data_IF_346092777600
#
_entry.id   IF_346092777600
#
_cell.length_a   1.000
_cell.length_b   1.000
_cell.length_c   1.000
_cell.angle_alpha   90.00
_cell.angle_beta   90.00
_cell.angle_gamma   90.00
#
_symmetry.space_group_name_H-M   'P 1'
#
loop_
_entity.id
_entity.type
_entity.pdbx_description
1 polymer ?
#
# COMPACT_ATOMS: atom_id res chain seq x y z
N UNK A 1 6.90 14.08 -5.72
CA UNK A 1 8.30 13.06 -6.10
C UNK A 1 7.79 11.87 -5.64
N UNK A 2 8.03 10.36 -5.54
CA UNK A 2 7.72 9.72 -5.01
C UNK A 2 8.77 9.18 -4.25
N UNK A 3 9.24 9.01 -2.45
CA UNK A 3 9.90 8.57 -2.03
C UNK A 3 10.57 7.01 -1.90
N UNK A 4 11.86 6.97 -1.71
CA UNK A 4 12.47 5.48 -2.09
C UNK A 4 11.02 4.53 -1.06
N UNK A 5 11.01 4.77 0.34
CA UNK A 5 10.17 3.90 0.96
C UNK A 5 8.87 3.51 0.21
N UNK A 6 8.16 4.93 -0.33
CA UNK A 6 6.77 4.36 -0.85
C UNK A 6 6.85 3.91 -2.21
N UNK A 7 8.40 3.91 -2.78
CA UNK A 7 8.29 2.88 -4.07
C UNK A 7 8.54 1.74 -3.92
N UNK A 8 9.13 1.61 -2.97
CA UNK A 8 9.14 0.05 -1.69
C UNK A 8 7.93 -0.38 -1.29
N UNK A 9 6.67 0.37 -0.77
CA UNK A 9 5.73 -0.36 -0.54
C UNK A 9 4.64 -0.44 -1.48
N UNK A 10 4.81 0.06 -3.08
CA UNK A 10 4.44 0.29 -4.31
C UNK A 10 4.44 -0.94 -4.47
N UNK A 11 5.74 -1.39 -4.59
CA UNK A 11 6.76 -2.82 -5.29
C UNK A 11 6.18 -3.90 -4.66
N UNK A 12 6.32 -3.94 -2.95
CA UNK A 12 5.16 -5.08 -2.23
C UNK A 12 4.34 -5.03 -2.46
N UNK A 13 3.34 -4.35 -2.71
CA UNK A 13 1.74 -4.03 -2.72
C UNK A 13 1.74 -5.21 -4.28
N UNK A 14 1.71 -4.69 -5.52
CA UNK A 14 1.67 -4.31 -7.03
C UNK A 14 1.96 -5.66 -7.37
N UNK A 15 2.78 -6.65 -7.00
CA UNK A 15 3.82 -7.66 -7.00
C UNK A 15 2.94 -8.79 -5.72
N UNK A 16 2.45 -8.01 -5.25
CA UNK A 16 1.48 -9.12 -4.22
C UNK A 16 2.56 -9.85 -3.28
N UNK A 17 4.15 -9.34 -2.69
CA UNK A 17 4.89 -9.58 -1.83
C UNK A 17 4.58 -9.87 -0.37
N UNK A 18 3.57 -9.10 -0.03
CA UNK A 18 3.21 -9.32 1.09
C UNK A 18 2.95 -10.43 1.80
N UNK A 19 3.20 -10.66 3.38
CA UNK A 19 2.74 -11.78 3.62
C UNK A 19 0.90 -12.23 3.90
N UNK A 20 0.91 -13.28 4.39
CA UNK A 20 -0.97 -13.32 3.78
C UNK A 20 -1.71 -12.94 4.96
N UNK A 21 -1.18 -12.53 6.03
CA UNK A 21 -1.78 -11.95 7.35
C UNK A 21 -1.87 -10.73 7.61
N UNK A 22 -1.88 -10.11 7.39
CA UNK A 22 -2.30 -8.59 7.51
C UNK A 22 -3.15 -8.05 8.64
N UNK A 23 -3.46 -6.95 9.20
CA UNK A 23 -4.01 -6.81 10.46
C UNK A 23 -4.17 -5.13 10.55
N UNK A 24 -4.59 -4.87 10.26
CA UNK A 24 -5.26 -2.89 10.49
C UNK A 24 -4.49 -2.39 12.11
N UNK A 25 -4.16 -1.61 12.41
CA UNK A 25 -3.36 -0.84 13.76
C UNK A 25 -4.71 -1.16 14.74
N UNK A 26 -5.74 -0.97 14.62
CA UNK A 26 -6.83 -1.36 15.45
C UNK A 26 -7.41 -2.81 15.49
N UNK A 27 -6.84 -3.86 15.03
CA UNK A 27 -6.58 -5.33 15.10
C UNK A 27 -7.64 -5.47 13.67
N UNK A 28 -8.38 -5.26 12.79
CA UNK A 28 -8.99 -6.25 12.24
C UNK A 28 -7.99 -6.58 11.13
N UNK A 29 -8.30 -7.61 10.30
CA UNK A 29 -7.90 -8.63 9.76
C UNK A 29 -7.77 -7.73 8.75
N UNK A 30 -7.18 -8.04 7.59
CA UNK A 30 -6.97 -7.20 6.14
C UNK A 30 -6.97 -8.31 5.17
N UNK A 31 -7.46 -8.50 3.86
CA UNK A 31 -7.52 -9.83 3.03
C UNK A 31 -7.68 -8.91 1.88
N UNK A 32 -6.19 -8.29 0.94
CA UNK A 32 -6.81 -7.82 -0.39
C UNK A 32 -6.92 -9.06 -1.56
N UNK A 33 -8.08 -8.49 -2.38
CA UNK A 33 -8.48 -9.56 -2.90
C UNK A 33 -8.38 -9.04 -4.81
N UNK A 34 -7.99 -7.29 -4.42
CA UNK A 34 -7.95 -7.01 -5.79
C UNK A 34 -6.77 -5.63 -5.79
N UNK A 35 -5.67 -5.85 -5.93
CA UNK A 35 -4.67 -5.05 -5.56
C UNK A 35 -4.79 -3.14 -6.56
N UNK A 36 -5.73 -3.25 -7.14
CA UNK A 36 -6.30 -2.18 -7.92
C UNK A 36 -5.01 -2.16 -9.10
N UNK A 37 -5.30 -0.29 -9.87
CA UNK A 37 -4.28 -0.11 -10.59
C UNK A 37 -3.61 1.38 -10.01
N UNK A 38 -2.38 1.05 -10.14
CA UNK A 38 -1.65 2.35 -9.62
C UNK A 38 -2.01 3.31 -10.62
N UNK A 39 -2.54 4.72 -10.02
CA UNK A 39 -2.72 6.12 -10.57
C UNK A 39 -1.18 7.08 -10.57
N UNK A 40 -0.78 7.35 -11.54
CA UNK A 40 0.28 8.51 -12.00
C UNK A 40 0.24 10.13 -11.91
N UNK A 41 -1.44 10.25 -11.98
CA UNK A 41 -2.08 11.49 -11.95
C UNK A 41 -1.98 11.84 -9.98
N UNK A 42 -3.06 12.87 -10.22
CA UNK A 42 -3.22 13.47 -8.89
C UNK A 42 -4.63 12.83 -8.05
N UNK A 43 -4.26 12.68 -6.84
CA UNK A 43 -5.01 11.71 -6.15
C UNK A 43 -4.42 10.62 -5.35
N UNK A 44 -4.76 9.34 -4.90
CA UNK A 44 -4.63 8.42 -4.47
C UNK A 44 -3.43 7.52 -5.10
N UNK A 45 -2.52 6.65 -4.47
CA UNK A 45 -1.72 5.98 -4.90
C UNK A 45 -2.52 4.74 -6.12
N UNK A 46 -3.04 4.24 -5.55
CA UNK A 46 -4.04 2.94 -6.05
C UNK A 46 -5.86 3.21 -6.45
N UNK A 47 -5.92 2.96 -7.56
CA UNK A 47 -7.31 3.24 -7.90
C UNK A 47 -8.12 1.68 -7.95
N UNK A 48 -9.38 1.79 -7.20
CA UNK A 48 -10.07 0.68 -7.40
C UNK A 48 -9.78 -1.01 -6.69
N UNK A 49 -8.67 -0.43 -5.63
CA UNK A 49 -8.74 -1.95 -4.82
C UNK A 49 -9.79 -2.63 -4.41
N UNK A 50 -10.09 -3.76 -4.06
CA UNK A 50 -11.20 -4.46 -3.10
C UNK A 50 -10.21 -5.08 -2.10
N UNK A 51 -10.50 -4.63 -0.80
CA UNK A 51 -10.04 -4.53 0.64
C UNK A 51 -11.20 -5.42 1.31
N UNK A 52 -11.42 -6.71 2.14
CA UNK A 52 -12.04 -7.04 2.99
C UNK A 52 -11.04 -7.03 4.22
N UNK A 53 -11.88 -6.13 5.17
CA UNK A 53 -11.43 -5.64 6.28
C UNK A 53 -12.08 -5.82 7.61
N UNK A 54 -11.83 -6.66 8.09
CA UNK A 54 -12.62 -7.10 8.99
C UNK A 54 -13.36 -7.95 8.43
N UNK A 55 -14.95 -7.81 9.12
CA UNK A 55 -16.22 -8.86 7.99
C UNK A 55 -16.64 -7.81 6.92
N UNK A 56 -16.20 -6.71 6.41
CA UNK A 56 -16.53 -5.81 5.28
C UNK A 56 -15.98 -6.10 4.06
N UNK A 57 -16.12 -5.92 3.20
CA UNK A 57 -15.87 -5.61 2.05
C UNK A 57 -15.65 -4.57 1.45
N UNK A 58 -14.50 -3.63 1.06
CA UNK A 58 -14.71 -2.21 0.61
C UNK A 58 -13.96 -2.47 -0.71
N UNK A 59 -14.28 -1.31 -1.49
CA UNK A 59 -14.17 -0.92 -2.73
C UNK A 59 -13.48 0.25 -3.00
N UNK A 60 -12.54 0.60 -3.13
CA UNK A 60 -11.74 2.08 -3.16
C UNK A 60 -10.11 1.91 -3.43
N UNK A 61 -9.86 3.02 -3.36
CA UNK A 61 -8.68 3.45 -3.18
C UNK A 61 -7.37 3.28 -1.88
N UNK A 62 -5.71 3.43 -2.62
CA UNK A 62 -5.07 3.02 -1.14
C UNK A 62 -4.46 3.94 -1.40
N UNK A 63 -3.94 4.89 -0.06
CA UNK A 63 -2.17 5.31 0.16
C UNK A 63 -1.25 4.98 0.90
N UNK A 64 -0.44 4.87 0.31
CA UNK A 64 0.66 5.11 0.72
C UNK A 64 1.57 5.88 0.94
N UNK A 65 2.37 5.90 2.51
CA UNK A 65 3.48 6.52 3.09
C UNK A 65 4.66 6.17 3.78
N UNK A 66 5.47 6.61 3.87
CA UNK A 66 6.52 6.30 5.13
C UNK A 66 6.20 6.54 5.95
N UNK A 67 5.67 7.31 6.61
CA UNK A 67 4.90 7.89 8.02
C UNK A 67 3.65 7.65 7.87
N UNK A 68 2.85 7.66 8.86
CA UNK A 68 1.29 7.68 8.63
C UNK A 68 1.00 9.45 9.33
N UNK A 69 1.73 10.01 9.60
CA UNK A 69 1.52 11.42 9.87
C UNK A 69 1.85 12.28 8.43
N UNK A 70 2.24 11.15 7.74
CA UNK A 70 2.39 12.36 6.08
C UNK A 70 1.24 12.83 5.56
N UNK A 71 0.43 11.82 6.00
CA UNK A 71 -1.57 12.08 5.69
C UNK A 71 -1.67 13.34 5.80
N UNK A 72 -1.20 14.06 6.65
CA UNK A 72 -1.97 15.34 7.48
C UNK A 72 -0.47 16.35 6.65
N UNK A 73 0.61 15.91 6.77
CA UNK A 73 1.53 16.76 6.07
C UNK A 73 1.58 17.32 4.43
N UNK A 74 0.83 16.24 4.13
CA UNK A 74 0.29 16.64 2.53
C UNK A 74 -1.04 16.82 2.45
N UNK A 75 -1.43 17.32 3.80
CA UNK A 75 -2.55 18.25 3.18
C UNK A 75 -4.13 17.18 2.59
N UNK A 76 -3.84 16.00 2.51
CA UNK A 76 -5.00 14.84 2.35
C UNK A 76 -6.07 14.87 3.55
N UNK A 77 -5.99 15.52 4.29
CA UNK A 77 -7.20 15.49 5.59
C UNK A 77 -8.26 16.42 5.15
N UNK A 78 -7.78 17.29 3.98
CA UNK A 78 -8.62 18.18 3.79
C UNK A 78 -9.00 18.43 2.36
N UNK A 79 -8.54 17.23 1.94
CA UNK A 79 -8.46 17.04 0.26
C UNK A 79 -10.03 16.32 0.49
N UNK A 80 -11.13 16.33 -0.20
CA UNK A 80 -12.35 15.74 -0.86
C UNK A 80 -11.51 14.34 -1.82
N UNK A 81 -10.62 14.68 -2.60
CA UNK A 81 -10.47 13.51 -3.35
C UNK A 81 -9.77 12.39 -2.63
N UNK A 82 -9.07 12.44 -1.45
CA UNK A 82 -9.21 11.00 -0.54
C UNK A 82 -9.78 10.53 0.07
N UNK A 83 -11.35 10.95 0.33
CA UNK A 83 -12.45 10.60 1.00
C UNK A 83 -12.66 9.21 0.66
N UNK A 84 -12.22 8.87 -0.85
CA UNK A 84 -12.51 7.05 -1.16
C UNK A 84 -10.93 6.38 -0.65
N UNK A 85 -10.56 6.90 0.15
CA UNK A 85 -9.03 6.06 0.28
C UNK A 85 -9.34 4.92 2.13
N UNK A 86 -9.94 3.76 1.19
CA UNK A 86 -9.94 2.77 2.41
C UNK A 86 -8.70 2.21 2.93
N UNK A 87 -7.36 2.44 2.53
CA UNK A 87 -6.50 1.71 3.43
C UNK A 87 -5.22 2.47 3.44
N UNK A 88 -4.75 3.05 4.18
CA UNK A 88 -3.63 3.74 4.57
C UNK A 88 -2.79 3.19 4.90
N UNK A 89 -1.66 2.57 3.80
CA UNK A 89 -0.36 1.64 3.87
C UNK A 89 0.81 2.27 4.29
N UNK A 90 1.28 1.86 5.29
CA UNK A 90 2.39 3.05 6.04
C UNK A 90 3.76 1.89 6.66
N UNK A 91 4.78 2.11 6.94
CA UNK A 91 5.95 1.99 7.15
C UNK A 91 5.97 1.91 8.94
N UNK A 92 5.99 3.37 9.17
CA UNK A 92 5.38 3.53 10.89
C UNK A 92 4.71 4.60 10.80
N UNK A 93 3.50 3.85 12.20
CA UNK A 93 2.60 4.37 12.80
C UNK A 93 2.63 5.11 13.84
N UNK A 94 2.87 6.82 12.99
CA UNK A 94 3.15 7.79 13.87
C UNK A 94 2.09 8.74 14.18
N UNK A 95 0.70 8.40 13.36
CA UNK A 95 -0.57 9.04 13.70
C UNK A 95 -1.84 8.25 12.89
N UNK A 96 -2.79 8.90 12.91
CA UNK A 96 -4.03 8.59 12.34
C UNK A 96 -4.20 9.30 10.93
N UNK A 97 -4.90 8.56 10.17
CA UNK A 97 -5.30 9.03 8.32
C UNK A 97 -6.65 9.82 8.86
N UNK A 98 -7.07 11.15 9.01
CA UNK A 98 -8.67 11.26 8.98
C UNK A 98 -8.82 11.57 7.56
N UNK A 99 -10.20 11.45 6.89
CA UNK A 99 -10.78 12.35 6.05
C UNK A 99 -11.30 13.62 5.93
N UNK A 100 -11.29 13.88 4.82
CA UNK A 100 -11.86 15.56 5.04
C UNK A 100 -13.50 15.82 5.90
N UNK A 101 -13.92 14.42 5.60
CA UNK A 101 -15.87 14.41 6.11
C UNK A 101 -15.52 13.56 7.51
N UNK A 102 -13.95 13.98 7.92
CA UNK A 102 -13.82 13.65 9.53
C UNK A 102 -14.25 11.62 9.84
N UNK A 103 -13.87 10.66 8.88
CA UNK A 103 -13.74 9.53 9.35
C UNK A 103 -12.45 8.93 9.25
N UNK A 104 -12.10 8.25 10.28
CA UNK A 104 -10.64 7.59 10.11
C UNK A 104 -10.52 6.81 8.84
N UNK A 105 -9.42 6.49 8.32
CA UNK A 105 -8.97 5.95 7.16
C UNK A 105 -8.37 4.72 8.22
N UNK A 106 -8.79 2.92 7.80
CA UNK A 106 -8.29 2.03 8.40
C UNK A 106 -6.83 1.84 7.56
N UNK A 107 -5.74 1.89 9.25
CA UNK A 107 -4.22 1.86 8.23
C UNK A 107 -3.94 0.49 8.68
N UNK A 108 -2.81 0.07 7.97
CA UNK A 108 -1.89 -0.81 8.07
C UNK A 108 -0.13 -0.66 7.71
N UNK A 109 0.22 -1.37 8.87
CA UNK A 109 1.67 -0.96 9.10
C UNK A 109 1.75 -2.61 7.90
N UNK A 110 2.41 -2.77 6.72
CA UNK A 110 2.55 -3.46 5.64
C UNK A 110 3.59 -4.88 6.60
N UNK A 111 3.36 -5.94 6.17
CA UNK A 111 4.07 -7.21 7.40
C UNK A 111 4.49 -7.66 5.56
N UNK A 112 5.56 -8.18 5.57
CA UNK A 112 6.96 -8.53 4.28
C UNK A 112 7.71 -9.69 4.42
N UNK A 113 8.17 -10.89 4.43
CA UNK A 113 9.95 -11.33 4.57
C UNK A 113 10.58 -10.71 4.36
N UNK A 114 11.19 -10.25 5.09
CA UNK A 114 12.27 -9.77 5.46
C UNK A 114 13.50 -9.55 4.13
N UNK A 115 13.55 -10.96 3.19
CA UNK A 115 14.11 -10.74 1.92
C UNK A 115 13.94 -10.28 0.82
N UNK A 116 12.84 -9.68 0.71
CA UNK A 116 12.29 -8.62 -0.16
C UNK A 116 13.00 -7.47 -0.09
N UNK A 117 13.03 -6.76 1.01
CA UNK A 117 13.54 -5.75 0.88
C UNK A 117 15.20 -5.99 0.48
N UNK A 118 16.09 -7.03 0.47
CA UNK A 118 17.54 -6.77 -0.16
C UNK A 118 17.07 -7.25 -1.90
N UNK A 119 16.23 -7.67 -2.55
CA UNK A 119 15.80 -8.35 -3.64
C UNK A 119 15.47 -6.57 -3.94
N UNK A 120 14.45 -5.53 -3.58
CA UNK A 120 14.52 -3.97 -3.69
C UNK A 120 15.07 -3.65 -3.64
N UNK A 121 16.68 -3.81 -3.50
CA UNK A 121 17.77 -2.70 -3.26
C UNK A 121 18.69 -3.31 -4.08
N UNK A 122 18.32 -4.40 -5.19
CA UNK A 122 19.27 -5.11 -6.07
C UNK A 122 18.58 -4.95 -7.53
N UNK A 123 18.72 -4.00 -7.83
CA UNK A 123 17.71 -3.47 -9.38
C UNK A 123 18.31 -4.75 -10.24
N UNK A 124 19.63 -4.75 -10.46
CA UNK A 124 19.99 -5.87 -11.52
C UNK A 124 19.11 -6.82 -11.17
N UNK A 125 19.05 -7.75 -9.94
CA UNK A 125 18.50 -8.98 -9.80
C UNK A 125 17.01 -9.06 -10.15
N UNK A 126 16.50 -8.42 -9.90
CA UNK A 126 14.80 -7.59 -9.97
C UNK A 126 14.66 -7.71 -11.48
N UNK A 127 15.29 -7.16 -12.59
CA UNK A 127 15.58 -7.44 -13.97
C UNK A 127 15.21 -8.45 -14.44
N UNK A 128 16.40 -9.48 -14.27
CA UNK A 128 16.42 -10.73 -14.58
C UNK A 128 15.34 -11.31 -13.96
N UNK A 129 14.61 -10.95 -12.95
CA UNK A 129 13.35 -11.74 -12.49
C UNK A 129 12.24 -11.90 -13.23
N UNK A 130 12.03 -10.47 -13.55
CA UNK A 130 11.05 -9.74 -14.37
C UNK A 130 10.58 -10.52 -15.67
N UNK A 131 12.25 -10.49 -16.61
CA UNK A 131 11.69 -11.05 -17.53
C UNK A 131 11.60 -11.86 -17.75
N UNK A 132 11.48 -12.90 -16.98
CA UNK A 132 11.44 -14.26 -17.71
C UNK A 132 10.23 -14.63 -17.08
N UNK A 133 11.19 -14.09 -16.61
CA UNK A 133 10.46 -14.35 -15.44
C UNK A 133 10.02 -14.45 -16.13
N UNK A 134 10.58 -14.43 -16.17
CA UNK A 134 9.96 -14.80 -15.63
C UNK A 134 10.17 -15.32 -15.70
N UNK A 135 10.27 -15.62 -16.18
CA UNK A 135 10.10 -16.09 -15.68
C UNK A 135 9.98 -16.24 -15.14
N UNK A 136 10.38 -16.57 -14.94
CA UNK A 136 10.20 -16.83 -14.47
C UNK A 136 10.19 -16.92 -14.12
N UNK A 137 9.99 -17.83 -13.92
CA UNK A 137 10.34 -17.47 -12.92
C UNK A 137 9.92 -17.18 -12.90
N UNK A 138 10.36 -18.37 -12.88
CA UNK A 138 10.19 -17.67 -11.81
C UNK A 138 10.05 -18.16 -11.47
N UNK A 139 10.48 -18.10 -11.70
CA UNK A 139 10.28 -17.68 -11.16
C UNK A 139 10.27 -18.39 -10.49
N UNK A 140 10.48 -18.75 -10.55
CA UNK A 140 10.68 -18.47 -9.85
C UNK A 140 10.88 -19.15 -9.54
#
# INVERSE_FOLDING_TARGET
MIHTSEKFLQYIWFNKLFSPRQTTTDGLRVEVLDVGQINTDAGADVFNAKIKIGDTLWAGNVEFHTYASDWQRHGHHTDRAYNAVILHVVLFDDGEAIRENQTIVPQLIIKYPKYIEEDFKSPQISFVHCADKITQDKSK
#
